data_IF_018440028219
#
_entry.id   IF_018440028219
#
_cell.length_a   1.000
_cell.length_b   1.000
_cell.length_c   1.000
_cell.angle_alpha   90.00
_cell.angle_beta   90.00
_cell.angle_gamma   90.00
#
_symmetry.space_group_name_H-M   'P 1'
#
loop_
_entity.id
_entity.type
_entity.pdbx_description
1 polymer ?
#
# COMPACT_ATOMS: atom_id res chain seq x y z
N UNK A 1 37.61 -35.99 -11.74
CA UNK A 1 37.43 -34.72 -12.45
C UNK A 1 35.63 -34.52 -11.80
N UNK A 2 34.93 -35.28 -12.83
CA UNK A 2 33.38 -34.57 -13.03
C UNK A 2 32.52 -35.46 -11.56
N UNK A 3 32.84 -36.20 -10.92
CA UNK A 3 32.24 -36.28 -9.33
C UNK A 3 32.98 -35.43 -8.20
N UNK A 4 33.97 -34.64 -8.68
CA UNK A 4 34.23 -33.33 -7.86
C UNK A 4 33.55 -32.26 -7.73
N UNK A 5 33.71 -32.00 -9.71
CA UNK A 5 32.64 -30.79 -9.67
C UNK A 5 31.63 -30.76 -9.15
N UNK A 6 31.09 -31.74 -9.57
CA UNK A 6 29.34 -31.91 -9.28
C UNK A 6 28.68 -32.18 -7.61
N UNK A 7 30.19 -32.40 -6.69
CA UNK A 7 29.97 -32.16 -5.67
C UNK A 7 30.59 -30.20 -5.17
N UNK A 8 31.27 -29.73 -5.95
CA UNK A 8 31.45 -28.30 -5.92
C UNK A 8 30.27 -27.60 -6.10
N UNK A 9 29.46 -27.56 -7.48
CA UNK A 9 28.45 -27.03 -7.92
C UNK A 9 26.93 -27.76 -6.70
N UNK A 10 27.10 -29.05 -6.26
CA UNK A 10 25.95 -29.05 -5.57
C UNK A 10 26.30 -28.38 -3.93
N UNK A 11 27.61 -28.45 -3.48
CA UNK A 11 27.70 -27.29 -2.27
C UNK A 11 27.59 -25.48 -2.92
N UNK A 12 27.71 -25.42 -3.73
CA UNK A 12 27.59 -24.02 -4.05
C UNK A 12 26.25 -23.80 -4.31
N UNK A 13 25.13 -24.40 -4.82
CA UNK A 13 24.25 -24.64 -5.04
C UNK A 13 22.77 -24.55 -3.94
N UNK A 14 23.58 -25.48 -2.54
CA UNK A 14 23.06 -25.58 -1.24
C UNK A 14 23.50 -24.17 -0.31
N UNK A 15 24.81 -23.69 -0.41
CA UNK A 15 25.10 -22.58 0.02
C UNK A 15 24.56 -21.25 -0.35
N UNK A 16 24.25 -21.15 -1.73
CA UNK A 16 23.66 -19.92 -2.30
C UNK A 16 22.23 -20.25 -1.78
N UNK A 17 21.31 -21.43 -1.86
CA UNK A 17 19.55 -21.38 -1.63
C UNK A 17 19.61 -21.36 0.07
N UNK A 18 20.66 -21.48 0.98
CA UNK A 18 20.85 -21.09 2.63
C UNK A 18 21.17 -19.85 2.76
N UNK A 19 22.21 -18.90 2.06
CA UNK A 19 22.36 -17.39 1.84
C UNK A 19 21.01 -16.65 1.74
N UNK A 20 20.38 -17.08 0.65
CA UNK A 20 19.22 -16.66 0.22
C UNK A 20 18.14 -16.64 1.03
N UNK A 21 18.03 -17.85 1.64
CA UNK A 21 16.92 -18.43 2.67
C UNK A 21 16.75 -17.21 4.24
N UNK A 22 18.50 -16.76 4.74
CA UNK A 22 19.02 -15.95 5.56
C UNK A 22 18.50 -14.54 5.36
N UNK A 23 19.28 -14.38 4.04
CA UNK A 23 18.96 -12.79 3.76
C UNK A 23 17.67 -12.38 4.01
N UNK A 24 16.70 -13.19 3.33
CA UNK A 24 15.09 -13.09 3.17
C UNK A 24 14.51 -12.83 4.43
N UNK A 25 14.96 -13.82 5.63
CA UNK A 25 14.25 -14.03 6.54
C UNK A 25 14.95 -12.57 7.96
N UNK A 26 16.67 -12.41 7.54
CA UNK A 26 16.38 -10.66 7.81
C UNK A 26 16.10 -9.40 7.31
N UNK A 27 15.49 -9.50 5.87
CA UNK A 27 14.97 -8.41 5.78
C UNK A 27 13.58 -8.37 6.37
N UNK A 28 12.68 -9.62 6.46
CA UNK A 28 11.24 -9.66 7.21
C UNK A 28 11.48 -9.76 8.34
N UNK A 29 12.84 -9.71 8.95
CA UNK A 29 13.23 -9.39 10.41
C UNK A 29 12.79 -7.76 10.70
N UNK A 30 13.39 -7.81 9.99
CA UNK A 30 14.05 -5.96 10.01
C UNK A 30 12.92 -5.36 9.70
N UNK A 31 11.92 -5.98 8.90
CA UNK A 31 10.53 -5.27 8.06
C UNK A 31 9.74 -5.06 9.50
N UNK A 32 9.66 -6.25 10.11
CA UNK A 32 8.98 -6.24 11.31
C UNK A 32 9.17 -5.72 12.46
N UNK A 33 10.43 -5.41 12.93
CA UNK A 33 10.95 -4.48 14.02
C UNK A 33 10.80 -3.17 13.63
N UNK A 34 11.23 -2.28 12.48
CA UNK A 34 10.81 -1.15 12.36
C UNK A 34 8.96 -1.07 11.94
N UNK A 35 8.19 -1.86 11.72
CA UNK A 35 6.96 -1.61 11.97
C UNK A 35 6.59 -1.56 13.29
N UNK A 36 6.93 -2.50 13.88
CA UNK A 36 6.55 -2.20 15.70
C UNK A 36 7.11 -1.20 16.66
N UNK A 37 8.32 -0.40 15.86
CA UNK A 37 8.96 0.63 16.18
C UNK A 37 7.65 1.77 16.08
N UNK A 38 6.68 1.72 15.53
CA UNK A 38 5.82 3.14 14.67
C UNK A 38 5.07 2.99 16.35
N UNK A 39 4.61 2.13 17.15
CA UNK A 39 3.48 1.83 18.26
C UNK A 39 4.21 2.27 19.35
N UNK A 40 5.68 2.69 18.90
CA UNK A 40 6.47 3.47 20.64
C UNK A 40 6.69 4.86 20.07
N UNK A 41 6.30 5.14 18.83
CA UNK A 41 6.30 6.70 18.86
C UNK A 41 5.05 7.48 19.19
N UNK A 42 6.03 9.09 19.84
CA UNK A 42 4.37 9.57 20.50
C UNK A 42 3.46 9.85 19.29
N UNK A 43 2.07 10.40 19.75
CA UNK A 43 1.07 10.60 19.04
C UNK A 43 1.71 12.09 18.67
N UNK A 44 2.51 13.29 19.11
CA UNK A 44 3.29 14.95 18.76
C UNK A 44 4.34 14.35 18.18
N UNK A 45 4.46 15.34 17.73
CA UNK A 45 6.49 15.59 17.08
C UNK A 45 6.92 15.19 18.14
N UNK A 46 8.57 14.31 17.81
CA UNK A 46 9.82 14.77 19.14
C UNK A 46 9.70 15.58 19.62
N UNK A 47 10.04 16.25 20.42
CA UNK A 47 10.38 17.92 21.36
C UNK A 47 9.55 18.73 21.22
N UNK A 48 8.47 18.62 20.92
CA UNK A 48 7.23 19.58 20.85
C UNK A 48 6.38 18.94 22.03
N UNK A 49 5.14 19.53 22.52
CA UNK A 49 4.16 19.20 23.28
C UNK A 49 3.49 19.71 22.82
N UNK A 50 1.76 19.80 23.49
CA UNK A 50 0.72 20.25 23.58
C UNK A 50 0.25 21.01 24.92
N UNK A 51 0.62 22.25 24.98
CA UNK A 51 0.14 23.32 25.72
C UNK A 51 -1.24 23.70 26.36
N UNK A 52 -1.85 23.65 27.29
CA UNK A 52 -2.92 24.20 27.48
C UNK A 52 -3.33 24.98 29.06
N UNK A 53 -4.01 25.65 28.77
CA UNK A 53 -4.16 26.23 30.37
C UNK A 53 -4.67 25.88 31.25
N UNK A 54 -4.07 25.98 33.07
CA UNK A 54 -3.95 25.16 33.96
C UNK A 54 -5.38 24.69 34.49
N UNK A 55 -6.11 25.19 34.07
CA UNK A 55 -7.70 25.19 34.36
C UNK A 55 -8.31 24.26 33.40
N UNK A 56 -8.09 23.70 31.98
CA UNK A 56 -8.45 22.92 31.28
C UNK A 56 -8.40 21.82 31.92
N UNK A 57 -9.00 21.05 31.98
CA UNK A 57 -9.57 19.96 32.56
C UNK A 57 -9.02 18.63 31.23
N UNK A 58 -8.48 18.41 29.67
CA UNK A 58 -8.46 17.85 28.99
C UNK A 58 -7.39 17.06 29.17
N UNK A 59 -7.30 16.07 29.86
CA UNK A 59 -5.55 15.59 29.46
C UNK A 59 -4.98 14.49 28.77
N UNK A 60 -6.04 13.93 27.64
CA UNK A 60 -5.75 13.32 26.64
C UNK A 60 -6.38 13.64 25.21
N UNK A 61 -5.95 13.65 23.86
CA UNK A 61 -6.24 13.94 22.71
C UNK A 61 -5.90 12.82 22.00
N UNK A 62 -6.77 12.19 21.00
CA UNK A 62 -6.84 11.59 19.29
C UNK A 62 -6.08 12.40 18.63
N UNK A 63 -4.91 11.61 17.91
CA UNK A 63 -4.29 12.03 16.47
C UNK A 63 -5.35 13.03 15.63
N UNK A 64 -6.43 12.40 15.77
CA UNK A 64 -7.75 13.22 14.83
C UNK A 64 -8.56 14.39 15.88
N UNK A 65 -8.71 14.49 16.94
CA UNK A 65 -9.21 15.40 17.78
C UNK A 65 -8.29 17.00 17.85
N UNK A 66 -6.79 16.32 17.31
CA UNK A 66 -5.63 17.18 17.63
C UNK A 66 -5.76 18.01 15.99
N UNK A 67 -5.68 17.33 15.23
CA UNK A 67 -6.11 18.00 13.57
C UNK A 67 -7.49 18.74 14.23
N UNK A 68 -8.29 18.13 14.26
CA UNK A 68 -9.77 18.79 13.98
C UNK A 68 -9.67 20.26 14.92
N UNK A 69 -9.31 19.91 15.84
CA UNK A 69 -9.29 22.10 16.83
C UNK A 69 -7.76 22.46 16.27
N UNK A 70 -6.95 22.05 15.61
CA UNK A 70 -5.92 22.77 15.33
C UNK A 70 -6.39 23.38 13.67
N UNK A 71 -7.13 22.50 12.89
CA UNK A 71 -7.86 22.61 11.42
C UNK A 71 -9.08 23.85 12.02
N UNK A 72 -9.53 24.06 13.14
CA UNK A 72 -10.57 25.28 13.65
C UNK A 72 -12.39 24.29 12.72
N UNK A 73 -12.19 22.93 12.36
CA UNK A 73 -13.06 22.42 12.95
C UNK A 73 -13.93 21.86 14.62
N UNK A 74 -13.39 21.67 14.84
CA UNK A 74 -13.44 22.10 16.40
C UNK A 74 -13.26 23.28 16.94
N UNK A 75 -14.13 23.91 17.59
CA UNK A 75 -14.07 25.58 18.07
C UNK A 75 -14.26 25.56 19.44
N UNK A 76 -15.11 24.46 20.02
CA UNK A 76 -15.33 24.78 21.44
C UNK A 76 -14.65 23.22 22.39
N UNK A 77 -14.09 23.58 23.11
CA UNK A 77 -13.51 22.32 24.56
C UNK A 77 -14.82 21.45 24.66
N UNK A 78 -15.98 22.16 25.22
CA UNK A 78 -16.67 20.95 25.13
C UNK A 78 -16.76 19.52 24.32
N UNK A 79 -16.52 19.61 23.21
CA UNK A 79 -16.75 18.74 22.39
C UNK A 79 -15.83 17.60 22.44
N UNK A 80 -14.35 17.41 22.78
CA UNK A 80 -13.06 17.23 23.46
C UNK A 80 -13.35 16.76 25.04
N UNK A 81 -14.20 16.83 25.67
CA UNK A 81 -14.81 16.73 27.08
C UNK A 81 -13.80 17.57 27.77
N UNK A 82 -13.74 19.00 27.43
CA UNK A 82 -13.45 20.01 28.42
C UNK A 82 -14.26 20.97 28.52
N UNK A 83 -13.84 22.38 29.10
CA UNK A 83 -14.77 23.24 29.77
C UNK A 83 -15.72 23.96 28.28
N UNK A 84 -17.07 24.31 28.62
CA UNK A 84 -17.69 24.57 27.49
C UNK A 84 -17.10 26.27 27.28
N UNK A 85 -16.24 26.23 26.63
CA UNK A 85 -15.31 27.31 26.18
C UNK A 85 -14.59 27.11 24.48
N UNK A 86 -14.21 28.94 24.00
CA UNK A 86 -14.11 28.43 22.86
C UNK A 86 -12.53 28.12 22.29
N UNK A 87 -12.13 27.36 21.61
CA UNK A 87 -10.99 26.96 21.37
C UNK A 87 -9.99 28.31 20.47
N UNK A 88 -8.96 28.06 21.03
CA UNK A 88 -7.67 28.80 20.76
C UNK A 88 -6.49 28.42 20.05
N UNK A 89 -6.12 28.31 18.85
CA UNK A 89 -4.87 27.87 18.22
C UNK A 89 -3.94 28.82 18.66
N UNK A 90 -2.68 28.09 19.15
CA UNK A 90 -1.81 28.83 18.99
C UNK A 90 -0.01 27.98 18.22
N UNK A 91 0.50 28.66 18.02
CA UNK A 91 1.49 28.15 16.99
C UNK A 91 2.98 28.81 17.10
N UNK A 92 4.08 28.22 17.08
CA UNK A 92 5.38 29.16 17.40
C UNK A 92 5.65 30.14 16.85
N UNK A 93 4.83 30.05 15.17
CA UNK A 93 5.02 31.55 14.16
C UNK A 93 3.91 32.28 14.61
N UNK A 94 3.14 32.24 15.69
CA UNK A 94 2.26 33.49 16.27
C UNK A 94 3.05 34.09 17.42
N UNK A 95 4.07 33.24 17.53
CA UNK A 95 4.95 34.21 17.94
C UNK A 95 5.86 35.82 17.41
N UNK A 96 6.11 35.67 16.34
CA UNK A 96 6.73 37.08 14.97
C UNK A 96 5.50 38.27 15.24
N UNK A 97 4.35 37.24 15.12
CA UNK A 97 3.17 38.13 14.95
C UNK A 97 2.44 39.15 16.32
N UNK A 98 2.78 38.59 17.32
CA UNK A 98 2.35 39.53 18.39
C UNK A 98 3.50 39.76 19.36
N UNK A 99 4.78 39.77 19.45
CA UNK A 99 6.16 39.72 19.85
C UNK A 99 6.85 40.83 19.04
N UNK A 100 7.66 42.06 19.76
CA UNK A 100 8.76 42.19 18.83
C UNK A 100 10.14 41.33 19.08
N UNK A 101 10.94 41.78 18.51
CA UNK A 101 12.11 40.97 18.56
C UNK A 101 12.77 41.23 19.74
N UNK A 102 13.03 42.82 20.32
CA UNK A 102 13.29 42.97 21.38
C UNK A 102 12.76 42.41 22.35
N UNK A 103 11.35 42.03 22.22
CA UNK A 103 10.52 41.36 23.74
C UNK A 103 10.78 39.83 23.62
N UNK A 104 11.54 39.37 22.74
CA UNK A 104 11.78 37.77 22.57
C UNK A 104 13.30 37.39 22.76
N UNK A 105 14.00 38.47 22.71
CA UNK A 105 15.59 38.64 22.82
C UNK A 105 15.70 37.68 21.40
N UNK A 106 17.23 38.38 21.23
CA UNK A 106 17.90 37.90 20.10
C UNK A 106 18.00 36.66 19.64
N UNK A 107 17.93 36.03 20.49
CA UNK A 107 17.99 34.23 20.65
C UNK A 107 16.83 33.47 20.85
N UNK A 108 15.88 34.37 20.93
CA UNK A 108 14.64 33.43 21.52
C UNK A 108 14.47 33.65 22.79
N UNK A 109 15.35 33.84 23.69
CA UNK A 109 15.89 33.69 25.18
C UNK A 109 14.42 34.07 26.51
N UNK A 110 13.68 34.92 25.73
CA UNK A 110 12.22 35.21 26.45
C UNK A 110 11.13 34.25 25.76
N UNK A 111 11.04 33.89 24.75
CA UNK A 111 10.19 33.05 24.11
C UNK A 111 9.21 32.49 24.75
N UNK A 112 10.01 31.52 25.72
CA UNK A 112 9.38 30.50 26.76
C UNK A 112 8.15 31.56 27.37
N UNK A 113 8.35 32.51 28.08
CA UNK A 113 7.90 33.39 29.53
C UNK A 113 6.47 33.96 28.91
N UNK A 114 6.64 34.41 26.90
CA UNK A 114 6.04 34.75 26.20
C UNK A 114 4.67 33.99 25.84
N UNK A 115 5.18 32.41 25.96
CA UNK A 115 4.46 31.31 25.51
C UNK A 115 3.45 31.12 26.71
N UNK A 116 4.07 31.32 28.11
CA UNK A 116 3.45 30.94 29.06
C UNK A 116 2.59 32.35 29.65
N UNK A 117 3.14 33.52 28.91
CA UNK A 117 1.89 34.62 29.21
C UNK A 117 0.90 34.59 28.48
N UNK A 118 0.97 34.14 27.16
CA UNK A 118 -0.47 33.56 26.48
C UNK A 118 -1.49 32.50 26.70
N UNK A 119 -1.21 31.50 27.41
CA UNK A 119 -1.28 30.45 28.10
C UNK A 119 -2.01 30.98 28.91
N UNK A 120 -1.88 31.25 29.76
CA UNK A 120 -2.24 31.87 30.96
C UNK A 120 -3.61 33.07 30.74
N UNK A 121 -3.24 33.99 29.99
CA UNK A 121 -4.09 34.80 29.53
C UNK A 121 -5.26 34.66 29.05
N UNK A 122 -4.86 33.20 28.12
CA UNK A 122 -6.21 32.70 27.07
C UNK A 122 -6.88 30.94 27.92
N UNK A 123 -7.91 31.20 28.58
CA UNK A 123 -8.09 29.80 28.92
C UNK A 123 -8.40 28.56 28.10
N UNK A 124 -9.20 28.95 26.94
CA UNK A 124 -9.21 28.46 25.68
C UNK A 124 -8.41 27.90 25.10
N UNK A 125 -7.04 28.68 25.07
CA UNK A 125 -5.72 28.49 24.29
C UNK A 125 -5.19 26.80 24.04
N UNK A 126 -5.06 26.47 23.64
CA UNK A 126 -4.10 25.28 22.34
C UNK A 126 -2.90 25.74 22.32
N UNK A 127 -1.75 25.69 22.25
CA UNK A 127 -0.46 25.49 22.41
C UNK A 127 0.43 24.61 21.72
N UNK A 128 0.81 24.55 20.32
CA UNK A 128 1.77 23.50 19.80
C UNK A 128 3.41 24.65 19.69
N UNK A 129 4.00 23.67 20.77
CA UNK A 129 5.54 24.41 20.79
C UNK A 129 6.20 23.67 21.00
N UNK A 130 7.88 24.05 21.18
CA UNK A 130 8.95 23.21 21.52
C UNK A 130 9.11 23.27 23.02
N UNK A 131 9.02 21.46 23.55
CA UNK A 131 9.08 21.11 24.62
C UNK A 131 10.21 22.01 25.45
N UNK A 132 11.18 22.65 25.04
CA UNK A 132 12.58 22.80 25.38
C UNK A 132 12.73 24.44 25.80
N UNK A 133 11.09 25.02 25.30
CA UNK A 133 11.10 26.58 25.59
C UNK A 133 10.29 26.68 26.67
N UNK A 134 9.14 25.90 27.23
CA UNK A 134 8.31 25.98 28.14
C UNK A 134 8.76 24.77 29.05
N UNK A 135 9.48 24.19 29.02
CA UNK A 135 10.58 23.64 30.47
C UNK A 135 10.29 24.24 31.58
N UNK A 136 11.09 25.20 31.64
CA UNK A 136 11.16 26.07 32.77
C UNK A 136 10.01 26.50 33.36
N UNK A 137 9.09 26.78 32.54
CA UNK A 137 7.51 27.78 32.51
C UNK A 137 6.74 26.66 33.90
N UNK A 138 6.23 27.66 34.84
CA UNK A 138 5.10 26.77 36.26
C UNK A 138 3.82 27.26 35.23
N UNK A 139 2.94 26.62 35.81
CA UNK A 139 1.39 27.08 35.08
C UNK A 139 1.09 26.74 34.13
N UNK A 140 1.20 25.75 33.18
CA UNK A 140 1.10 25.10 32.10
C UNK A 140 0.02 23.57 32.56
N UNK A 141 -1.01 23.53 31.60
CA UNK A 141 -1.36 22.57 31.79
C UNK A 141 -0.65 21.37 30.56
N UNK A 142 0.12 20.47 30.59
CA UNK A 142 0.72 19.53 29.02
C UNK A 142 -0.09 18.12 29.10
N UNK A 143 -0.54 18.04 28.06
CA UNK A 143 -1.49 16.89 27.67
C UNK A 143 -0.21 16.19 27.54
N UNK A 144 -0.69 14.88 28.05
CA UNK A 144 0.33 13.95 28.43
C UNK A 144 1.12 13.23 26.68
N UNK A 145 2.19 12.49 26.26
CA UNK A 145 2.66 12.28 25.19
C UNK A 145 1.83 10.55 25.35
N UNK A 146 0.95 10.24 24.73
CA UNK A 146 0.59 9.07 24.44
C UNK A 146 1.67 8.76 23.04
N UNK A 147 1.38 7.13 23.18
CA UNK A 147 2.08 6.38 21.93
C UNK A 147 0.57 6.59 21.20
N UNK A 148 1.23 6.35 19.98
CA UNK A 148 0.14 5.87 18.45
C UNK A 148 -0.27 4.57 18.76
N UNK A 149 -1.71 5.10 19.00
CA UNK A 149 -2.78 3.24 18.96
C UNK A 149 -2.28 2.48 17.94
N UNK A 150 -2.59 1.23 17.66
CA UNK A 150 -2.77 0.19 16.71
C UNK A 150 -4.11 0.46 16.56
N UNK A 151 -5.35 0.64 16.97
CA UNK A 151 -6.37 0.74 16.80
C UNK A 151 -6.20 1.76 15.36
N UNK A 152 -6.04 3.24 15.41
CA UNK A 152 -6.31 4.21 14.74
C UNK A 152 -5.29 4.23 13.89
N UNK A 153 -4.39 3.32 13.56
CA UNK A 153 -3.47 2.76 12.51
C UNK A 153 -4.52 1.69 11.73
N UNK A 154 -4.72 1.06 12.38
CA UNK A 154 -5.23 -0.20 11.49
C UNK A 154 -6.64 0.03 11.18
N UNK A 155 -7.25 0.44 11.80
CA UNK A 155 -9.23 1.29 11.47
C UNK A 155 -9.44 2.24 11.39
N UNK A 156 -7.89 3.43 10.99
CA UNK A 156 -7.86 5.03 10.43
C UNK A 156 -8.33 5.16 8.61
N UNK A 157 -9.46 6.24 8.97
CA UNK A 157 -9.55 6.28 7.55
C UNK A 157 -8.95 7.30 6.65
N UNK A 158 -8.06 8.06 7.42
CA UNK A 158 -7.46 9.05 6.95
C UNK A 158 -5.70 8.71 6.56
N UNK A 159 -4.93 9.20 5.92
CA UNK A 159 -3.52 8.93 5.73
C UNK A 159 -2.74 10.33 5.57
N UNK A 160 -2.38 11.13 6.69
CA UNK A 160 -1.75 12.16 6.28
C UNK A 160 -0.54 12.25 7.89
N UNK A 161 0.65 11.74 6.82
CA UNK A 161 1.71 11.11 7.81
C UNK A 161 2.46 12.46 8.07
N UNK A 162 2.18 13.79 7.05
CA UNK A 162 3.03 15.19 6.92
C UNK A 162 1.99 15.92 8.15
N UNK A 163 1.28 15.51 8.78
CA UNK A 163 0.37 16.65 9.70
C UNK A 163 1.06 16.99 10.28
N UNK A 164 1.20 18.62 10.82
CA UNK A 164 1.23 18.55 11.95
C UNK A 164 0.36 19.50 13.02
N UNK A 165 -0.63 19.16 14.53
CA UNK A 165 1.23 18.60 15.24
C UNK A 165 1.09 17.21 15.27
N UNK A 166 0.27 16.36 15.09
CA UNK A 166 -0.05 15.36 14.91
C UNK A 166 -0.14 14.15 13.73
N UNK A 167 0.94 13.42 13.43
CA UNK A 167 0.68 12.58 11.67
C UNK A 167 -0.67 11.47 12.05
N UNK A 168 -0.86 10.92 10.93
CA UNK A 168 -2.25 10.72 10.76
C UNK A 168 -2.22 9.27 10.22
N UNK A 169 -1.94 7.65 10.41
CA UNK A 169 -1.68 7.04 9.82
C UNK A 169 -2.15 5.75 9.54
N UNK A 170 -3.70 6.07 9.72
CA UNK A 170 -4.72 5.35 9.48
C UNK A 170 -4.73 4.65 7.39
N UNK A 171 -4.57 3.65 7.85
CA UNK A 171 -4.26 2.44 6.47
C UNK A 171 -5.29 2.18 5.62
N UNK A 172 -6.38 2.20 6.30
CA UNK A 172 -7.78 1.50 5.45
C UNK A 172 -7.89 2.20 3.56
N UNK A 173 -7.70 3.60 3.64
CA UNK A 173 -7.87 3.95 2.17
C UNK A 173 -6.80 3.34 1.02
N UNK A 174 -5.45 2.77 2.16
CA UNK A 174 -4.41 2.68 1.14
C UNK A 174 -4.35 0.64 1.08
N UNK A 175 -5.23 0.37 1.89
CA UNK A 175 -5.76 -1.54 1.79
C UNK A 175 -6.70 -1.63 0.68
N UNK A 176 -7.53 -0.39 1.18
CA UNK A 176 -8.30 -0.28 -0.04
C UNK A 176 -7.98 0.15 -1.38
N UNK A 177 -7.78 0.99 -2.02
CA UNK A 177 -7.06 1.56 -2.93
C UNK A 177 -6.20 -0.20 -3.65
N UNK A 178 -5.34 -0.41 -3.04
CA UNK A 178 -4.83 -1.80 -3.44
C UNK A 178 -5.61 -2.55 -3.81
N UNK A 179 -6.53 -3.49 -2.92
CA UNK A 179 -7.50 -4.46 -3.44
C UNK A 179 -8.57 -4.28 -4.48
N UNK A 180 -9.00 -3.03 -4.54
CA UNK A 180 -9.87 -2.37 -5.57
C UNK A 180 -9.57 -2.60 -6.79
N UNK A 181 -8.04 -1.91 -6.95
CA UNK A 181 -7.42 -2.04 -8.46
C UNK A 181 -6.63 -3.37 -8.57
N UNK A 182 -6.16 -4.30 -7.62
CA UNK A 182 -6.23 -5.32 -8.03
C UNK A 182 -6.87 -6.36 -8.34
N UNK A 183 -8.20 -6.18 -8.04
CA UNK A 183 -9.56 -7.03 -7.85
C UNK A 183 -10.37 -7.13 -9.58
N UNK A 184 -10.30 -5.29 -9.93
CA UNK A 184 -10.84 -4.80 -10.89
C UNK A 184 -9.49 -5.34 -12.32
N UNK A 185 -8.36 -5.17 -12.13
CA UNK A 185 -7.69 -5.65 -12.55
C UNK A 185 -7.46 -7.41 -12.75
N UNK A 186 -7.56 -8.22 -12.09
CA UNK A 186 -7.68 -9.22 -12.21
C UNK A 186 -9.38 -10.12 -12.61
N UNK A 187 -10.11 -9.21 -12.57
CA UNK A 187 -11.74 -9.28 -13.06
C UNK A 187 -11.41 -9.61 -14.97
N UNK A 188 -10.70 -8.62 -15.14
CA UNK A 188 -10.52 -8.80 -16.47
C UNK A 188 -9.38 -9.68 -17.26
N UNK A 189 -7.84 -9.38 -16.37
CA UNK A 189 -7.28 -9.88 -17.00
C UNK A 189 -7.01 -11.52 -16.73
N UNK A 190 -7.75 -12.26 -15.76
CA UNK A 190 -8.09 -13.52 -15.42
C UNK A 190 -8.94 -14.04 -16.66
N UNK A 191 -10.23 -13.90 -16.75
CA UNK A 191 -10.50 -14.73 -17.55
C UNK A 191 -10.42 -14.30 -19.62
N UNK A 192 -9.47 -13.01 -19.89
CA UNK A 192 -9.57 -13.10 -21.41
C UNK A 192 -7.73 -13.80 -21.24
N UNK A 193 -7.10 -13.60 -20.03
CA UNK A 193 -5.95 -14.44 -19.95
C UNK A 193 -5.83 -16.04 -20.10
N UNK A 194 -7.06 -16.86 -19.23
CA UNK A 194 -7.56 -17.78 -19.72
C UNK A 194 -7.63 -18.32 -21.22
N UNK A 195 -8.93 -17.36 -21.86
CA UNK A 195 -9.55 -17.57 -23.03
C UNK A 195 -8.49 -17.51 -23.68
N UNK A 196 -7.42 -16.56 -24.11
CA UNK A 196 -5.91 -17.00 -24.67
C UNK A 196 -4.96 -18.05 -24.78
N UNK A 197 -4.90 -18.41 -23.12
CA UNK A 197 -4.07 -19.79 -22.50
C UNK A 197 -4.96 -21.14 -23.38
N UNK A 198 -5.77 -21.27 -23.52
CA UNK A 198 -6.84 -22.51 -23.63
C UNK A 198 -6.66 -22.19 -25.25
N UNK A 199 -7.44 -21.48 -25.64
CA UNK A 199 -7.11 -20.86 -27.41
C UNK A 199 -5.45 -21.57 -28.11
N UNK A 200 -4.29 -21.05 -27.20
CA UNK A 200 -3.07 -21.07 -28.11
C UNK A 200 -2.48 -22.47 -27.22
N UNK A 201 -3.14 -23.06 -26.11
CA UNK A 201 -2.93 -24.36 -25.82
C UNK A 201 -3.28 -25.74 -27.19
N UNK A 202 -4.84 -25.58 -27.05
CA UNK A 202 -5.28 -26.60 -27.79
C UNK A 202 -6.23 -26.23 -29.22
N UNK A 203 -6.22 -24.91 -29.50
CA UNK A 203 -7.31 -24.54 -30.31
C UNK A 203 -6.28 -24.17 -31.62
N UNK A 204 -4.88 -23.04 -31.23
CA UNK A 204 -4.78 -22.67 -32.33
C UNK A 204 -4.17 -23.18 -32.92
N UNK A 205 -3.72 -22.81 -34.40
CA UNK A 205 -2.51 -23.64 -35.49
C UNK A 205 -1.16 -23.69 -35.28
N UNK A 206 -0.53 -24.19 -35.69
CA UNK A 206 0.71 -24.24 -35.28
C UNK A 206 1.72 -22.33 -35.56
N UNK A 207 1.18 -22.10 -36.74
CA UNK A 207 1.73 -20.87 -37.06
C UNK A 207 1.42 -19.54 -36.15
N UNK A 208 -0.01 -19.70 -35.63
CA UNK A 208 -1.10 -18.77 -35.10
C UNK A 208 0.27 -19.03 -33.49
N UNK A 209 0.35 -19.53 -33.52
CA UNK A 209 1.20 -20.22 -31.84
C UNK A 209 2.38 -19.76 -32.32
N UNK A 210 3.07 -20.12 -32.99
CA UNK A 210 4.76 -19.30 -33.57
C UNK A 210 4.72 -18.23 -33.68
N UNK A 211 4.06 -17.14 -33.70
CA UNK A 211 4.28 -15.85 -33.89
C UNK A 211 3.40 -15.03 -32.58
N UNK A 212 2.25 -15.85 -31.84
CA UNK A 212 1.78 -15.13 -30.44
C UNK A 212 2.72 -15.70 -29.35
N UNK A 213 3.17 -16.65 -29.20
CA UNK A 213 3.65 -16.88 -27.90
C UNK A 213 5.04 -16.05 -27.33
N UNK A 214 5.97 -15.85 -28.17
CA UNK A 214 6.75 -14.94 -28.63
C UNK A 214 6.74 -13.35 -28.15
N UNK A 215 5.40 -13.06 -29.07
CA UNK A 215 5.03 -11.33 -28.83
C UNK A 215 4.31 -11.43 -27.54
N UNK A 216 3.43 -12.07 -26.88
CA UNK A 216 3.32 -12.36 -25.25
C UNK A 216 4.39 -12.53 -24.83
N UNK A 217 5.61 -13.42 -24.60
CA UNK A 217 6.32 -13.17 -24.17
C UNK A 217 7.59 -11.86 -23.57
N UNK A 218 8.01 -11.28 -25.24
CA UNK A 218 8.09 -9.57 -25.37
C UNK A 218 7.19 -8.96 -24.45
N UNK A 219 6.12 -8.86 -24.15
CA UNK A 219 5.18 -8.02 -23.57
C UNK A 219 5.64 -8.02 -21.95
N UNK A 220 6.09 -9.01 -21.79
CA UNK A 220 6.46 -9.42 -19.95
C UNK A 220 8.04 -8.42 -19.72
N UNK A 221 8.66 -8.69 -20.58
CA UNK A 221 9.82 -7.85 -21.19
C UNK A 221 9.59 -6.19 -21.01
N UNK A 222 8.67 -5.41 -21.28
CA UNK A 222 8.59 -4.70 -20.92
C UNK A 222 8.49 -3.45 -19.82
N UNK A 223 9.27 -2.57 -19.25
CA UNK A 223 9.02 -2.21 -18.03
C UNK A 223 8.00 -1.46 -17.61
N UNK A 224 7.38 -1.49 -16.06
CA UNK A 224 6.21 -1.13 -15.59
C UNK A 224 6.49 0.42 -16.07
N UNK A 225 6.96 1.00 -15.77
CA UNK A 225 6.76 2.38 -16.03
C UNK A 225 6.96 3.06 -17.24
N UNK A 226 6.85 1.89 -18.44
CA UNK A 226 6.37 2.28 -19.35
C UNK A 226 4.75 1.95 -19.92
N UNK A 227 4.46 1.14 -19.14
CA UNK A 227 3.19 0.76 -19.11
C UNK A 227 2.18 1.80 -18.59
N UNK A 228 2.75 2.62 -17.10
CA UNK A 228 2.31 3.89 -16.56
C UNK A 228 2.61 5.03 -17.54
N UNK A 229 3.57 4.73 -18.34
CA UNK A 229 3.52 6.54 -18.94
C UNK A 229 2.51 6.26 -20.41
N UNK A 230 1.81 4.70 -21.18
CA UNK A 230 1.24 4.33 -21.53
C UNK A 230 -0.45 5.03 -21.40
N UNK A 231 -0.66 4.62 -20.32
CA UNK A 231 -1.83 4.64 -18.98
C UNK A 231 -1.87 6.33 -18.73
N UNK A 232 -1.26 6.82 -18.62
CA UNK A 232 -1.24 8.27 -18.58
C UNK A 232 -1.57 9.12 -19.80
N UNK A 233 -0.94 8.42 -20.69
CA UNK A 233 -0.87 9.36 -22.17
C UNK A 233 -1.82 9.28 -22.72
N UNK A 234 -2.67 7.73 -22.93
CA UNK A 234 -3.69 7.34 -23.56
C UNK A 234 -4.73 7.04 -22.69
N UNK A 235 -4.92 5.88 -21.90
CA UNK A 235 -5.97 5.13 -21.31
C UNK A 235 -6.29 6.40 -20.36
N UNK A 236 -5.71 7.47 -19.60
CA UNK A 236 -6.50 8.63 -18.87
C UNK A 236 -7.37 9.23 -19.68
N UNK A 237 -6.59 10.22 -20.49
CA UNK A 237 -7.42 10.58 -21.67
C UNK A 237 -8.39 10.48 -22.12
N UNK A 238 -8.32 9.34 -22.42
CA UNK A 238 -9.49 8.44 -22.86
C UNK A 238 -10.54 8.00 -21.96
N UNK A 239 -10.39 7.62 -20.98
CA UNK A 239 -11.71 7.35 -19.40
C UNK A 239 -11.79 9.08 -19.53
N UNK A 240 -11.04 10.08 -19.16
CA UNK A 240 -11.63 11.53 -19.05
C UNK A 240 -12.31 12.05 -19.88
N UNK A 241 -12.53 11.37 -21.55
CA UNK A 241 -13.52 11.91 -22.45
C UNK A 241 -14.22 11.42 -22.46
N UNK A 242 -14.40 9.54 -22.15
CA UNK A 242 -15.50 8.85 -22.49
C UNK A 242 -16.35 8.99 -21.40
N UNK A 243 -16.03 8.96 -20.18
CA UNK A 243 -16.46 9.16 -18.93
C UNK A 243 -17.17 10.84 -18.59
N UNK A 244 -16.73 11.35 -19.34
CA UNK A 244 -17.05 13.10 -18.70
C UNK A 244 -16.07 13.15 -17.48
N UNK A 245 -15.07 13.03 -17.05
CA UNK A 245 -14.76 13.31 -15.98
C UNK A 245 -13.53 14.60 -15.74
N UNK A 246 -13.48 15.22 -14.41
CA UNK A 246 -12.55 16.27 -14.59
C UNK A 246 -11.16 16.07 -14.19
N UNK A 247 -10.83 14.49 -13.97
CA UNK A 247 -9.38 13.60 -14.38
C UNK A 247 -10.02 12.69 -14.52
N UNK A 248 -8.81 11.93 -15.58
CA UNK A 248 -9.12 10.79 -16.08
C UNK A 248 -7.92 9.27 -15.37
N UNK A 249 -7.31 10.37 -14.43
CA UNK A 249 -6.56 9.27 -13.42
C UNK A 249 -7.16 8.81 -12.41
N UNK A 250 -7.43 7.49 -12.08
CA UNK A 250 -9.03 6.72 -11.53
C UNK A 250 -8.29 5.07 -11.32
N UNK A 251 -8.71 4.83 -10.07
CA UNK A 251 -8.78 3.15 -9.70
C UNK A 251 -8.88 2.25 -11.03
N UNK A 252 -9.89 3.14 -12.48
CA UNK A 252 -10.53 2.18 -13.65
C UNK A 252 -9.16 2.16 -14.51
N UNK A 253 -8.55 3.03 -14.72
CA UNK A 253 -7.15 3.49 -15.58
C UNK A 253 -6.00 2.78 -15.06
N UNK A 254 -6.07 2.54 -13.85
CA UNK A 254 -4.92 1.61 -12.71
C UNK A 254 -5.32 0.04 -13.24
N UNK A 255 -6.71 -0.13 -12.80
CA UNK A 255 -7.20 -1.69 -12.99
C UNK A 255 -6.59 -2.23 -14.67
N UNK A 256 -7.28 -1.45 -15.81
CA UNK A 256 -6.90 -1.37 -17.35
C UNK A 256 -4.93 -1.60 -17.58
N UNK A 257 -4.48 -0.67 -16.65
CA UNK A 257 -3.07 -1.09 -17.09
C UNK A 257 -2.44 -2.41 -16.35
N UNK A 258 -2.82 -2.77 -15.24
CA UNK A 258 -2.61 -3.81 -14.47
C UNK A 258 -2.82 -4.88 -14.97
N UNK A 259 -4.36 -4.92 -15.58
CA UNK A 259 -5.16 -6.05 -16.42
C UNK A 259 -3.96 -6.40 -17.45
N UNK A 260 -3.54 -5.58 -18.64
CA UNK A 260 -2.95 -5.67 -20.04
C UNK A 260 -1.65 -5.74 -19.55
N UNK A 261 -1.22 -5.55 -17.57
CA UNK A 261 0.76 -6.28 -17.68
C UNK A 261 0.49 -7.70 -17.33
N UNK A 262 -0.90 -8.24 -16.08
CA UNK A 262 -0.86 -9.07 -15.75
C UNK A 262 -1.39 -10.56 -17.10
N UNK A 263 -1.55 -9.60 -17.69
CA UNK A 263 -2.21 -10.86 -19.15
C UNK A 263 -0.51 -11.80 -19.52
N UNK A 264 0.01 -11.51 -19.74
CA UNK A 264 1.33 -12.09 -20.66
C UNK A 264 1.81 -13.19 -19.42
N UNK A 265 1.77 -12.77 -18.17
CA UNK A 265 2.05 -13.37 -17.43
C UNK A 265 1.21 -14.83 -16.78
N UNK A 266 -0.23 -14.78 -16.88
CA UNK A 266 -1.14 -15.57 -17.09
C UNK A 266 -0.99 -16.16 -18.24
N UNK A 267 -1.02 -15.53 -19.34
CA UNK A 267 -0.93 -16.61 -20.73
C UNK A 267 -0.13 -17.90 -20.63
N UNK A 268 1.01 -16.62 -20.66
CA UNK A 268 2.53 -17.51 -20.88
C UNK A 268 2.51 -18.95 -19.74
N UNK A 269 2.15 -18.79 -18.57
CA UNK A 269 2.00 -19.64 -17.20
C UNK A 269 0.81 -20.81 -17.88
N UNK A 270 -0.13 -20.66 -17.99
CA UNK A 270 -1.29 -21.41 -18.42
C UNK A 270 -1.12 -21.98 -19.64
N UNK A 271 -0.38 -21.54 -20.30
CA UNK A 271 -0.64 -21.86 -21.88
C UNK A 271 0.62 -23.13 -21.82
N UNK A 272 1.59 -22.81 -21.10
CA UNK A 272 3.12 -23.67 -20.56
C UNK A 272 2.31 -25.10 -19.80
N UNK A 273 1.13 -24.74 -18.96
CA UNK A 273 0.85 -25.88 -18.02
C UNK A 273 -0.39 -26.49 -18.65
N UNK A 274 -0.99 -26.01 -19.71
CA UNK A 274 -2.07 -26.98 -20.62
C UNK A 274 -1.55 -27.94 -21.72
N UNK A 275 -0.58 -27.43 -21.95
CA UNK A 275 0.53 -28.29 -22.92
C UNK A 275 1.56 -29.71 -22.45
N UNK A 276 1.61 -29.21 -20.83
CA UNK A 276 2.55 -30.32 -20.23
C UNK A 276 1.53 -31.12 -20.01
N UNK A 277 0.02 -31.69 -20.42
CA UNK A 277 -0.59 -32.68 -20.54
C UNK A 277 -0.18 -33.61 -21.47
N UNK A 278 -0.22 -34.92 -21.36
CA UNK A 278 0.27 -36.13 -22.19
C UNK A 278 -0.45 -36.14 -23.71
N UNK A 279 0.24 -36.33 -24.70
CA UNK A 279 -0.80 -36.22 -26.12
C UNK A 279 -1.83 -37.74 -25.85
N UNK A 280 -0.95 -38.50 -25.31
CA UNK A 280 -2.02 -40.25 -25.07
C UNK A 280 -2.82 -39.76 -24.52
N UNK A 281 -3.50 -39.05 -23.20
CA UNK A 281 -4.49 -38.37 -22.84
C UNK A 281 -5.62 -38.27 -23.97
N UNK A 282 -5.15 -36.84 -24.31
CA UNK A 282 -5.48 -36.27 -25.32
C UNK A 282 -6.74 -37.20 -26.22
N UNK A 283 -5.58 -38.26 -26.91
CA UNK A 283 -5.59 -39.11 -27.88
C UNK A 283 -6.90 -40.08 -27.33
N UNK A 284 -6.62 -40.75 -26.20
CA UNK A 284 -7.33 -41.89 -25.46
C UNK A 284 -8.91 -41.23 -25.22
N UNK A 285 -9.09 -39.46 -24.94
CA UNK A 285 -10.20 -39.02 -24.53
C UNK A 285 -11.41 -38.93 -26.07
N UNK A 286 -10.51 -38.32 -27.09
CA UNK A 286 -10.90 -38.56 -28.60
C UNK A 286 -11.58 -39.51 -28.92
N UNK A 287 -10.76 -40.79 -28.67
CA UNK A 287 -10.50 -42.46 -29.06
C UNK A 287 -11.94 -42.95 -28.45
N UNK A 288 -12.66 -42.55 -27.31
CA UNK A 288 -13.84 -42.66 -26.77
C UNK A 288 -14.72 -42.07 -26.97
N UNK A 289 -14.72 -41.27 -28.01
CA UNK A 289 -15.77 -40.57 -28.67
C UNK A 289 -15.86 -39.31 -28.48
N UNK A 290 -14.81 -38.73 -27.39
CA UNK A 290 -15.10 -37.33 -26.96
C UNK A 290 -14.86 -36.38 -28.05
N UNK A 291 -15.53 -35.05 -27.93
CA UNK A 291 -15.05 -34.05 -28.95
C UNK A 291 -14.07 -33.08 -28.36
N UNK A 292 -13.44 -32.14 -29.09
CA UNK A 292 -12.23 -31.36 -28.45
C UNK A 292 -13.00 -30.43 -27.56
N UNK A 293 -13.88 -29.91 -27.53
CA UNK A 293 -14.25 -29.01 -25.95
C UNK A 293 -14.20 -29.85 -24.97
N UNK A 294 -14.91 -31.19 -25.38
CA UNK A 294 -15.06 -31.88 -23.80
C UNK A 294 -13.59 -32.21 -23.74
N UNK A 295 -12.99 -32.95 -24.08
CA UNK A 295 -11.33 -33.30 -23.84
C UNK A 295 -10.53 -32.17 -23.17
N UNK A 296 -10.81 -30.85 -23.83
CA UNK A 296 -10.24 -29.78 -23.26
C UNK A 296 -11.08 -29.50 -21.89
N UNK A 297 -12.34 -29.47 -21.12
CA UNK A 297 -12.14 -28.90 -20.66
C UNK A 297 -12.73 -30.16 -19.07
N UNK A 298 -12.89 -31.92 -19.47
CA UNK A 298 -12.69 -32.88 -18.64
C UNK A 298 -11.72 -33.60 -18.55
N UNK A 299 -10.84 -33.55 -19.81
CA UNK A 299 -9.19 -33.81 -19.21
C UNK A 299 -8.06 -33.25 -19.24
N UNK A 300 -7.77 -32.12 -20.35
CA UNK A 300 -6.86 -30.97 -20.48
C UNK A 300 -6.88 -30.40 -19.34
N UNK A 301 -7.95 -29.75 -18.70
CA UNK A 301 -8.08 -28.16 -17.67
C UNK A 301 -7.99 -28.82 -16.05
N UNK A 302 -9.08 -29.87 -16.35
CA UNK A 302 -8.12 -30.52 -14.84
C UNK A 302 -6.82 -31.64 -14.76
N UNK A 303 -6.02 -31.91 -15.60
CA UNK A 303 -4.80 -32.53 -15.28
C UNK A 303 -3.74 -31.26 -14.95
N UNK A 304 -4.20 -29.73 -15.80
CA UNK A 304 -3.12 -28.79 -15.66
C UNK A 304 -3.51 -27.72 -14.41
N UNK A 305 -4.67 -28.13 -14.03
CA UNK A 305 -5.01 -27.04 -12.84
C UNK A 305 -4.15 -26.64 -11.65
N UNK A 306 -2.77 -27.57 -11.43
CA UNK A 306 -1.89 -26.89 -10.40
C UNK A 306 -0.97 -25.58 -11.22
N UNK A 307 -0.51 -25.65 -12.58
CA UNK A 307 -0.03 -25.04 -13.73
C UNK A 307 -0.67 -23.47 -13.66
N UNK A 308 -1.64 -23.97 -14.20
CA UNK A 308 -3.00 -22.91 -14.25
C UNK A 308 -3.28 -22.13 -13.49
N UNK A 309 -2.78 -22.25 -11.84
CA UNK A 309 -3.28 -22.16 -10.82
C UNK A 309 -2.36 -21.06 -10.43
N UNK A 310 -0.62 -21.82 -10.18
CA UNK A 310 0.59 -20.92 -10.11
C UNK A 310 0.30 -19.79 -11.15
N UNK A 311 -0.05 -20.18 -12.38
CA UNK A 311 -0.04 -18.89 -12.90
C UNK A 311 -1.07 -17.98 -12.93
N UNK A 312 -2.15 -17.85 -12.36
CA UNK A 312 -2.84 -17.21 -11.67
C UNK A 312 -2.98 -16.53 -10.60
N UNK A 313 -1.72 -17.57 -9.72
CA UNK A 313 -1.09 -16.63 -8.48
C UNK A 313 -0.17 -15.59 -8.84
N UNK A 314 0.97 -16.39 -9.64
CA UNK A 314 1.59 -15.05 -10.10
C UNK A 314 1.25 -13.60 -10.60
N UNK A 315 0.14 -13.73 -11.62
CA UNK A 315 -0.55 -12.48 -11.85
C UNK A 315 -1.39 -11.90 -10.90
N UNK A 316 -1.82 -12.51 -9.87
CA UNK A 316 -2.51 -11.91 -8.88
C UNK A 316 -1.25 -11.30 -8.06
N UNK A 317 -0.39 -11.73 -7.77
CA UNK A 317 0.76 -11.26 -6.97
C UNK A 317 1.38 -10.08 -7.84
N UNK A 318 1.76 -10.51 -9.26
CA UNK A 318 2.06 -9.42 -10.35
C UNK A 318 0.89 -7.91 -9.94
N UNK A 319 -0.03 -7.97 -10.03
CA UNK A 319 -1.49 -6.90 -9.70
C UNK A 319 -1.55 -6.33 -8.22
N UNK A 320 -0.93 -7.34 -7.37
CA UNK A 320 -0.92 -6.82 -5.63
C UNK A 320 0.39 -6.06 -5.54
N UNK A 321 1.21 -5.96 -6.14
CA UNK A 321 2.69 -5.60 -5.58
C UNK A 321 3.34 -4.17 -6.80
N UNK A 322 2.12 -3.99 -7.46
CA UNK A 322 2.67 -2.77 -8.84
C UNK A 322 2.94 -1.69 -8.31
N UNK A 323 3.90 -1.03 -7.91
CA UNK A 323 4.19 0.19 -7.89
C UNK A 323 4.01 1.41 -8.88
N UNK A 324 5.14 1.46 -9.82
CA UNK A 324 5.12 2.79 -11.03
C UNK A 324 3.89 2.48 -11.70
N UNK A 325 3.19 1.91 -12.07
CA UNK A 325 2.19 1.91 -13.31
C UNK A 325 1.45 2.48 -12.65
N UNK A 326 0.82 2.24 -11.23
CA UNK A 326 -0.31 2.35 -10.53
C UNK A 326 0.19 4.08 -10.48
N UNK A 327 1.06 4.05 -9.36
CA UNK A 327 1.63 5.34 -8.92
C UNK A 327 1.46 6.50 -10.02
N UNK A 328 1.74 6.29 -11.16
CA UNK A 328 1.18 7.46 -12.35
C UNK A 328 0.00 7.61 -13.05
N UNK A 329 -0.87 6.79 -12.92
CA UNK A 329 -2.11 6.75 -13.44
C UNK A 329 -3.84 6.42 -12.51
N UNK A 330 -3.14 6.35 -11.36
CA UNK A 330 -4.63 6.15 -10.06
C UNK A 330 -4.77 7.45 -9.58
N UNK A 331 -4.06 8.56 -9.84
CA UNK A 331 -3.93 9.68 -9.02
C UNK A 331 -3.52 10.41 -7.76
N UNK A 332 -3.03 8.95 -6.95
CA UNK A 332 -2.44 8.90 -5.67
C UNK A 332 -3.20 10.14 -4.38
N UNK A 333 -4.57 9.49 -4.66
CA UNK A 333 -5.09 10.05 -3.88
C UNK A 333 -5.44 9.23 -2.59
N UNK A 334 -5.58 9.42 -0.99
CA UNK A 334 -5.63 8.45 0.11
C UNK A 334 -6.77 9.08 0.54
N UNK A 335 -7.86 8.40 -0.50
CA UNK A 335 -9.26 8.56 0.00
C UNK A 335 -9.61 6.80 -0.29
N UNK A 336 -10.15 6.56 0.52
CA UNK A 336 -11.49 5.52 0.66
C UNK A 336 -11.89 5.88 -0.63
N UNK A 337 -11.93 4.28 -1.66
CA UNK A 337 -12.29 3.97 -2.78
C UNK A 337 -14.29 3.77 -2.60
N UNK A 338 -14.89 4.89 -3.17
CA UNK A 338 -16.28 4.67 -3.31
C UNK A 338 -16.80 4.38 -5.11
N UNK A 339 -16.02 4.83 -6.12
CA UNK A 339 -16.36 4.17 -6.98
C UNK A 339 -14.83 4.33 -7.69
N UNK A 340 -14.91 3.60 -8.59
CA UNK A 340 -14.04 2.80 -10.03
C UNK A 340 -13.35 4.26 -10.43
N UNK A 341 -13.93 5.00 -10.97
CA UNK A 341 -13.68 6.27 -11.48
C UNK A 341 -13.15 7.26 -10.82
N UNK A 342 -12.76 6.93 -9.28
CA UNK A 342 -12.68 8.09 -8.17
C UNK A 342 -11.09 7.62 -8.10
N UNK A 343 -10.11 8.81 -8.20
CA UNK A 343 -8.88 8.34 -8.29
C UNK A 343 -8.37 7.54 -6.33
N UNK A 344 -7.44 6.83 -6.61
CA UNK A 344 -7.25 6.20 -5.20
C UNK A 344 -5.50 6.06 -5.14
N UNK A 345 -5.38 5.73 -3.96
CA UNK A 345 -3.77 5.31 -3.62
C UNK A 345 -3.71 3.69 -2.95
N UNK A 346 -2.51 3.77 -3.45
CA UNK A 346 -2.13 2.35 -2.89
C UNK A 346 -1.03 1.41 -1.78
N UNK A 347 -0.99 0.78 -1.22
CA UNK A 347 0.32 0.69 -0.32
C UNK A 347 1.70 0.61 -1.25
N UNK A 348 1.91 -0.27 -2.56
CA UNK A 348 2.97 0.26 -2.91
C UNK A 348 3.28 1.24 -3.60
N UNK A 349 2.42 2.20 -4.08
CA UNK A 349 2.62 3.37 -4.54
C UNK A 349 2.85 4.66 -3.29
N UNK A 350 2.50 4.30 -2.10
CA UNK A 350 2.77 4.70 -1.01
C UNK A 350 4.42 5.10 -0.67
N UNK A 351 4.63 3.58 -0.22
CA UNK A 351 6.05 3.17 0.16
C UNK A 351 7.07 3.80 -1.11
N UNK A 352 6.42 3.46 -2.32
CA UNK A 352 7.67 3.95 -3.39
C UNK A 352 7.85 5.92 -3.12
N UNK A 353 6.69 6.36 -3.21
CA UNK A 353 6.50 7.90 -2.82
C UNK A 353 7.14 8.23 -1.76
N UNK A 354 6.98 7.88 -0.81
CA UNK A 354 7.16 8.68 0.66
C UNK A 354 8.10 8.00 1.18
N UNK A 355 9.01 6.85 1.00
CA UNK A 355 9.65 6.04 1.90
C UNK A 355 11.20 6.67 1.37
N UNK A 356 11.52 7.46 0.60
CA UNK A 356 12.39 8.31 -0.02
C UNK A 356 12.76 9.91 0.88
N UNK A 357 11.63 10.48 1.29
CA UNK A 357 11.61 11.82 2.38
C UNK A 357 11.59 11.39 3.31
N UNK A 358 11.01 10.01 3.95
CA UNK A 358 10.34 10.00 5.05
C UNK A 358 11.77 9.93 6.50
N UNK A 359 11.94 11.01 7.79
CA UNK A 359 13.80 10.48 8.20
C UNK A 359 13.80 9.13 8.65
N UNK A 360 14.65 8.76 8.74
CA UNK A 360 15.23 7.46 9.49
C UNK A 360 15.13 7.25 10.91
N UNK A 361 13.93 6.16 11.32
CA UNK A 361 13.94 6.37 12.76
C UNK A 361 12.61 7.20 13.49
N UNK A 362 12.35 8.00 12.34
CA UNK A 362 10.78 8.74 12.52
C UNK A 362 9.82 7.94 12.50
N UNK A 363 8.44 8.47 13.25
CA UNK A 363 6.99 8.03 12.85
C UNK A 363 6.22 7.35 11.34
N UNK A 364 6.48 8.15 10.57
CA UNK A 364 6.45 8.29 9.40
C UNK A 364 7.52 7.09 8.60
N UNK A 365 8.63 7.08 8.64
CA UNK A 365 9.51 5.91 8.56
C UNK A 365 8.68 4.68 8.63
N UNK A 366 8.70 4.40 9.95
CA UNK A 366 8.04 3.01 11.03
C UNK A 366 6.68 2.94 10.14
N UNK A 367 5.91 3.67 9.25
CA UNK A 367 4.62 3.32 9.13
C UNK A 367 4.38 2.87 7.56
N UNK A 368 5.86 3.30 6.98
CA UNK A 368 5.79 2.78 5.54
C UNK A 368 6.63 1.44 5.79
N UNK A 369 7.32 0.96 6.93
CA UNK A 369 7.46 -0.32 7.15
C UNK A 369 6.44 -1.42 7.31
N UNK A 370 5.46 -0.75 8.52
CA UNK A 370 4.16 -0.97 8.50
C UNK A 370 3.73 -1.47 7.66
N UNK A 371 3.33 -0.73 6.50
CA UNK A 371 2.18 -0.91 5.38
C UNK A 371 3.16 -2.33 4.53
N UNK A 372 4.58 -1.97 4.12
CA UNK A 372 5.11 -3.34 3.62
C UNK A 372 4.75 -4.67 4.56
N UNK A 373 4.37 -4.89 5.46
CA UNK A 373 4.40 -5.83 6.71
C UNK A 373 2.56 -6.12 6.00
N UNK A 374 1.88 -5.58 6.53
CA UNK A 374 0.37 -5.43 5.93
C UNK A 374 -0.03 -5.99 4.18
N UNK A 375 1.48 -5.15 3.60
CA UNK A 375 1.08 -6.01 1.97
C UNK A 375 1.81 -7.51 2.22
N UNK A 376 2.69 -7.55 2.89
CA UNK A 376 2.85 -9.56 3.04
C UNK A 376 1.99 -10.27 3.09
N UNK A 377 1.13 -10.00 4.36
CA UNK A 377 0.16 -10.41 4.84
C UNK A 377 -0.66 -10.44 3.98
N UNK A 378 -1.15 -9.57 3.41
CA UNK A 378 -2.32 -9.37 2.38
C UNK A 378 -2.42 -10.62 1.34
N UNK A 379 -0.43 -10.44 0.72
CA UNK A 379 -0.44 -11.37 -0.27
C UNK A 379 0.06 -12.96 -0.03
N UNK A 380 0.46 -13.10 1.28
CA UNK A 380 -0.16 -14.43 1.95
C UNK A 380 -1.01 -14.82 1.81
N UNK A 381 -1.68 -14.05 2.61
CA UNK A 381 -3.70 -14.61 2.34
C UNK A 381 -3.72 -14.54 1.26
N UNK A 382 -3.74 -13.75 0.07
CA UNK A 382 -4.68 -14.44 -1.14
C UNK A 382 -3.89 -15.35 -1.97
N UNK A 383 -2.19 -15.56 -2.09
CA UNK A 383 -1.73 -16.86 -2.28
C UNK A 383 -2.08 -18.13 -1.77
N UNK A 384 -1.90 -18.37 -0.27
CA UNK A 384 -2.57 -19.06 0.55
C UNK A 384 -4.46 -19.45 0.45
N UNK A 385 -5.23 -18.72 0.08
CA UNK A 385 -6.71 -18.75 -0.67
C UNK A 385 -6.36 -19.72 -1.96
N UNK A 386 -5.91 -18.93 -2.75
CA UNK A 386 -5.91 -19.92 -3.75
C UNK A 386 -5.30 -20.94 -4.18
N UNK A 387 -4.26 -21.20 -3.24
CA UNK A 387 -3.62 -22.66 -3.14
C UNK A 387 -4.84 -23.69 -2.38
N UNK A 388 -5.15 -23.42 -1.30
CA UNK A 388 -5.98 -24.20 -1.23
C UNK A 388 -7.55 -24.14 -2.01
N UNK A 389 -8.39 -22.92 -2.36
CA UNK A 389 -9.21 -23.45 -3.34
C UNK A 389 -8.51 -24.91 -4.66
N UNK A 390 -7.21 -24.88 -5.06
CA UNK A 390 -6.35 -25.52 -5.89
C UNK A 390 -6.28 -27.17 -5.37
N UNK A 391 -6.15 -26.76 -4.46
CA UNK A 391 -6.08 -28.14 -3.53
C UNK A 391 -7.38 -28.90 -3.26
N UNK A 392 -8.59 -28.26 -2.41
CA UNK A 392 -10.13 -28.98 -2.36
C UNK A 392 -9.98 -29.69 -3.97
N UNK A 393 -9.90 -29.00 -5.09
CA UNK A 393 -10.43 -29.73 -6.42
C UNK A 393 -9.36 -30.92 -6.47
N UNK A 394 -8.25 -30.80 -6.36
CA UNK A 394 -7.22 -32.32 -6.56
C UNK A 394 -8.05 -33.41 -5.80
N UNK A 395 -8.41 -33.41 -4.60
CA UNK A 395 -8.90 -34.31 -3.77
C UNK A 395 -10.41 -34.80 -4.03
N UNK A 396 -11.32 -33.74 -5.12
CA UNK A 396 -12.70 -34.46 -5.58
C UNK A 396 -12.56 -35.91 -6.61
N UNK A 397 -11.70 -35.92 -6.74
CA UNK A 397 -11.24 -37.50 -8.00
C UNK A 397 -11.50 -38.45 -6.83
#
# INVERSE_FOLDING_TARGET
MKKWIDRIAARIFTVSGFTTSIVILLIIGFLFKEAVGLFSNPIVDKGYVLALHPDNPVKELSAYQIKELFDEEIDNWKEVGGNDQPVKVFRLEDLDNLYTEEELGAEYEHAGQKIAEQIQANPGMIAFVPEVLIEKEKGIHRIADRTIPMKDVLLGTEWFPTATPSPIFGILPLIGGTLWVSFFAILIALPFGMAVSIYLAEVASPNVRKYMKPIIELLNGIPSVVYGFFGLAVIVPFLQQTFHLPVGESGLAGSLVLAIMALPTIITVAEDALRSCPRSMREASLALGATQWQTIYKVVIPFSISGITSGVVLGIGRAVGETMAVLMVTGNAAVLPTSILEPLRTIPATIAAELGEAPAGGAHYQSLFLLGVILFFITLFINSCVEFVSARNKFKK
#
